data_IF_129865063955
#
_entry.id   IF_129865063955
#
_cell.length_a   1.000
_cell.length_b   1.000
_cell.length_c   1.000
_cell.angle_alpha   90.00
_cell.angle_beta   90.00
_cell.angle_gamma   90.00
#
_symmetry.space_group_name_H-M   'P 1'
#
loop_
_entity.id
_entity.type
_entity.pdbx_description
1 polymer ?
#
# COMPACT_ATOMS: atom_id res chain seq x y z
N UNK A 1 -12.23 12.30 0.01
CA UNK A 1 -10.53 11.82 0.68
C UNK A 1 -9.35 12.29 -0.63
N UNK A 2 -8.45 13.43 -0.32
CA UNK A 2 -7.58 14.07 -1.52
C UNK A 2 -6.83 12.58 -1.72
N UNK A 3 -6.59 12.56 -3.27
CA UNK A 3 -5.78 11.45 -4.07
C UNK A 3 -4.35 11.68 -3.97
N UNK A 4 -3.98 12.67 -3.28
CA UNK A 4 -2.57 13.71 -3.01
C UNK A 4 -1.89 13.20 -1.49
N UNK A 5 -0.88 12.41 -1.17
CA UNK A 5 0.09 12.61 -0.20
C UNK A 5 1.37 12.64 -0.15
N UNK A 6 1.85 12.37 1.19
CA UNK A 6 3.29 13.24 0.81
C UNK A 6 3.14 14.66 0.00
N UNK A 7 2.72 15.51 0.30
CA UNK A 7 2.46 16.92 -0.20
C UNK A 7 3.43 17.71 0.10
N UNK A 8 3.53 18.31 -0.86
CA UNK A 8 4.76 19.03 -0.48
C UNK A 8 4.95 20.57 -1.38
N UNK A 9 5.27 22.17 -0.88
CA UNK A 9 5.73 23.04 -2.20
C UNK A 9 6.92 23.80 -1.52
N UNK A 10 7.47 23.99 -2.26
CA UNK A 10 8.81 24.60 -2.06
C UNK A 10 9.35 23.68 -0.67
N UNK A 11 9.85 22.49 -0.79
CA UNK A 11 10.20 22.04 0.48
C UNK A 11 9.67 22.03 2.16
N UNK A 12 8.84 22.58 1.96
CA UNK A 12 7.76 22.80 3.13
C UNK A 12 6.43 21.89 2.98
N UNK A 13 5.65 20.94 3.58
CA UNK A 13 4.28 20.45 3.41
C UNK A 13 3.36 21.22 3.87
N UNK A 14 1.71 20.83 3.11
CA UNK A 14 0.62 22.17 2.98
C UNK A 14 0.57 22.62 4.62
N UNK A 15 0.55 21.65 5.36
CA UNK A 15 0.05 21.86 6.46
C UNK A 15 1.01 23.04 7.40
N UNK A 16 2.18 22.58 6.96
CA UNK A 16 3.37 23.28 7.51
C UNK A 16 2.73 25.71 7.15
N UNK A 17 2.45 25.19 6.08
CA UNK A 17 1.66 26.14 5.06
C UNK A 17 0.64 26.53 6.04
N UNK A 18 -0.28 26.18 7.00
CA UNK A 18 -1.59 26.14 7.11
C UNK A 18 -2.68 26.16 6.46
N UNK A 19 -2.22 25.42 5.23
CA UNK A 19 -3.41 24.64 4.55
C UNK A 19 -4.00 23.07 5.40
N UNK A 20 -5.50 22.91 5.05
CA UNK A 20 -6.06 21.41 6.18
C UNK A 20 -6.18 20.48 5.01
N UNK A 21 -6.02 21.14 3.74
CA UNK A 21 -6.47 19.91 2.29
C UNK A 21 -5.72 20.92 1.47
N UNK A 22 -5.40 19.75 0.64
CA UNK A 22 -4.58 20.06 -0.78
C UNK A 22 -6.05 21.18 -1.77
N UNK A 23 -7.11 20.89 -1.44
CA UNK A 23 -8.11 21.31 -1.96
C UNK A 23 -8.56 22.75 -1.67
N UNK A 24 -8.06 23.25 -0.61
CA UNK A 24 -7.76 25.17 -0.29
C UNK A 24 -7.05 25.22 -0.64
N UNK A 25 -6.02 24.38 -1.40
CA UNK A 25 -4.38 25.47 -1.61
C UNK A 25 -4.54 25.49 -3.54
N UNK A 26 -4.24 27.15 -3.77
CA UNK A 26 -4.60 27.25 -4.58
C UNK A 26 -2.83 27.46 -5.18
N UNK A 27 -3.12 26.63 -6.57
CA UNK A 27 -1.87 26.58 -7.22
C UNK A 27 -1.23 27.67 -7.56
N UNK A 28 -0.18 27.87 -7.34
CA UNK A 28 0.93 29.17 -7.53
C UNK A 28 1.46 29.85 -9.13
N UNK A 29 1.83 30.18 -9.65
CA UNK A 29 2.27 30.31 -10.61
C UNK A 29 3.56 30.11 -10.78
N UNK A 30 4.34 29.77 -9.91
CA UNK A 30 5.38 29.68 -10.11
C UNK A 30 6.16 28.30 -9.10
N UNK A 31 7.46 27.89 -9.05
CA UNK A 31 7.53 27.13 -7.87
C UNK A 31 7.05 25.41 -8.63
N UNK A 32 7.92 24.32 -7.08
CA UNK A 32 7.28 23.02 -7.95
C UNK A 32 6.33 22.87 -6.30
N UNK A 33 5.51 21.69 -7.19
CA UNK A 33 4.92 20.97 -6.07
C UNK A 33 5.13 19.47 -6.30
N UNK A 34 5.17 18.92 -5.31
CA UNK A 34 5.65 17.56 -5.21
C UNK A 34 5.03 16.50 -4.31
N UNK A 35 4.00 15.29 -4.55
CA UNK A 35 3.39 14.82 -4.32
C UNK A 35 2.81 13.21 -4.48
N UNK A 36 2.55 12.57 -3.91
CA UNK A 36 2.64 11.09 -4.19
C UNK A 36 0.87 11.05 -4.37
N UNK A 37 0.70 10.52 -5.81
CA UNK A 37 -0.51 10.20 -6.31
C UNK A 37 -1.21 8.58 -5.78
N UNK A 38 -2.47 8.55 -4.88
CA UNK A 38 -3.08 7.27 -4.93
C UNK A 38 -4.26 7.41 -4.77
N UNK A 39 -4.67 6.57 -6.08
CA UNK A 39 -6.36 6.23 -6.05
C UNK A 39 -6.52 5.67 -5.10
N UNK A 40 -7.88 5.98 -4.87
CA UNK A 40 -9.27 5.12 -4.20
C UNK A 40 -10.10 3.93 -4.49
N UNK A 41 -9.61 3.32 -5.72
CA UNK A 41 -10.17 2.33 -6.48
C UNK A 41 -10.13 1.45 -5.77
N UNK A 42 -11.45 0.83 -5.32
CA UNK A 42 -11.24 -0.77 -4.69
C UNK A 42 -11.79 -1.62 -5.48
N UNK A 43 -11.19 -2.63 -5.08
CA UNK A 43 -11.78 -4.48 -6.40
C UNK A 43 -13.20 -3.75 -6.79
N UNK A 44 -13.77 -3.60 -7.77
CA UNK A 44 -15.52 -3.61 -7.81
C UNK A 44 -16.23 -5.06 -7.19
N UNK A 45 -17.64 -4.56 -6.54
CA UNK A 45 -18.10 -5.74 -5.97
C UNK A 45 -18.41 -6.88 -7.20
N UNK A 46 -17.81 -8.16 -6.17
CA UNK A 46 -17.72 -9.29 -7.46
C UNK A 46 -16.51 -9.77 -8.05
N UNK A 47 -15.46 -8.57 -7.29
CA UNK A 47 -13.96 -9.19 -8.18
C UNK A 47 -13.28 -9.74 -7.43
N UNK A 48 -12.87 -10.95 -7.95
CA UNK A 48 -12.15 -12.37 -6.81
C UNK A 48 -10.55 -12.07 -6.57
N UNK A 49 -10.18 -12.51 -5.19
CA UNK A 49 -8.79 -12.75 -5.20
C UNK A 49 -8.04 -13.64 -5.77
N UNK A 50 -7.23 -13.52 -5.80
CA UNK A 50 -5.95 -14.66 -6.92
C UNK A 50 -6.59 -16.50 -6.24
N UNK A 51 -6.59 -16.77 -7.18
CA UNK A 51 -6.48 -18.68 -6.55
C UNK A 51 -5.78 -18.80 -5.56
N UNK A 52 -6.01 -19.89 -4.89
CA UNK A 52 -5.03 -20.46 -3.86
C UNK A 52 -3.76 -20.90 -4.54
N UNK A 53 -3.81 -21.51 -5.65
CA UNK A 53 -2.58 -22.78 -6.22
C UNK A 53 -1.72 -20.91 -6.91
N UNK A 54 -2.36 -19.98 -7.10
CA UNK A 54 -1.30 -19.36 -8.05
C UNK A 54 -0.81 -18.22 -6.53
N UNK A 55 -1.52 -18.11 -6.11
CA UNK A 55 -0.91 -17.32 -4.57
C UNK A 55 -0.04 -18.12 -4.10
N UNK A 56 -0.15 -19.63 -3.95
CA UNK A 56 1.21 -20.35 -3.31
C UNK A 56 2.39 -20.42 -4.11
N UNK A 57 2.17 -20.06 -5.57
CA UNK A 57 3.55 -20.38 -6.53
C UNK A 57 3.98 -18.71 -6.19
N UNK A 58 3.10 -18.01 -5.86
CA UNK A 58 4.21 -16.40 -5.61
C UNK A 58 4.86 -16.43 -4.58
N UNK A 59 4.04 -17.31 -3.77
CA UNK A 59 4.86 -17.19 -2.05
C UNK A 59 6.01 -18.11 -2.32
N UNK A 60 6.28 -19.36 -3.07
CA UNK A 60 7.42 -20.07 -3.69
C UNK A 60 8.18 -19.34 -4.13
N UNK A 61 7.85 -18.40 -4.84
CA UNK A 61 8.70 -17.83 -5.76
C UNK A 61 9.45 -16.49 -5.23
N UNK A 62 8.47 -15.98 -4.30
CA UNK A 62 9.19 -14.82 -3.58
C UNK A 62 9.72 -15.48 -2.21
N UNK A 63 9.93 -16.95 -1.49
CA UNK A 63 10.89 -17.70 -0.92
C UNK A 63 12.30 -17.84 -1.52
N UNK A 64 11.79 -18.32 -2.78
CA UNK A 64 13.26 -19.31 -3.45
C UNK A 64 14.05 -17.93 -4.40
N UNK A 65 13.41 -16.96 -4.98
CA UNK A 65 14.00 -15.62 -5.05
C UNK A 65 15.66 -15.55 -4.77
N UNK A 66 16.40 -15.12 -5.31
CA UNK A 66 17.55 -14.21 -4.31
C UNK A 66 17.81 -13.09 -4.09
N UNK A 67 16.51 -12.45 -4.66
CA UNK A 67 16.18 -10.89 -4.12
C UNK A 67 15.66 -10.61 -3.01
N UNK A 68 16.55 -9.38 -2.43
CA UNK A 68 16.31 -8.98 -1.17
C UNK A 68 14.91 -8.86 -0.71
N UNK A 69 14.42 -8.65 0.33
CA UNK A 69 13.20 -8.51 0.70
C UNK A 69 12.81 -6.99 -0.05
N UNK A 70 13.58 -5.85 -0.16
CA UNK A 70 13.12 -5.04 -0.31
C UNK A 70 13.00 -4.48 -2.24
N UNK A 71 13.56 -5.46 -3.25
CA UNK A 71 13.61 -6.29 -4.33
C UNK A 71 11.95 -6.52 -4.58
N UNK A 72 12.01 -7.87 -3.56
CA UNK A 72 10.53 -8.35 -4.17
C UNK A 72 9.48 -6.96 -3.57
N UNK A 73 9.51 -6.60 -2.66
CA UNK A 73 8.59 -5.45 -2.22
C UNK A 73 8.53 -4.82 -3.75
N UNK A 74 9.41 -4.33 -4.12
CA UNK A 74 9.78 -3.48 -5.82
C UNK A 74 9.00 -4.46 -6.99
N UNK A 75 9.32 -5.77 -6.91
CA UNK A 75 8.46 -5.79 -7.76
C UNK A 75 6.99 -6.68 -7.57
N UNK A 76 6.70 -6.57 -6.26
CA UNK A 76 5.33 -6.99 -5.80
C UNK A 76 4.40 -5.65 -6.04
N UNK A 77 4.92 -4.44 -6.11
CA UNK A 77 4.32 -3.31 -6.49
C UNK A 77 4.42 -2.77 -7.84
N UNK A 78 5.67 -3.06 -8.19
CA UNK A 78 5.26 -3.19 -10.13
C UNK A 78 4.06 -3.82 -10.65
N UNK A 79 3.48 -4.96 -10.10
CA UNK A 79 2.42 -5.97 -10.85
C UNK A 79 1.50 -6.30 -9.82
N UNK A 80 1.23 -5.38 -8.67
CA UNK A 80 -0.12 -5.17 -7.79
C UNK A 80 -1.23 -4.76 -8.87
N UNK A 81 -0.93 -4.48 -9.61
CA UNK A 81 -2.63 -3.84 -10.61
C UNK A 81 -2.84 -5.20 -11.15
N UNK A 82 -2.11 -5.88 -11.25
CA UNK A 82 -2.71 -7.19 -11.83
C UNK A 82 -3.35 -7.84 -11.52
N UNK A 83 -3.87 -7.93 -9.60
CA UNK A 83 -4.43 -8.79 -9.29
C UNK A 83 -5.06 -8.33 -7.55
N UNK A 84 -5.69 -8.92 -7.12
CA UNK A 84 -6.70 -8.75 -6.09
C UNK A 84 -6.30 -9.71 -4.46
N UNK A 85 -6.29 -9.69 -3.47
CA UNK A 85 -5.94 -10.05 -2.29
C UNK A 85 -7.24 -10.48 -1.32
N UNK A 86 -7.48 -11.32 -0.48
CA UNK A 86 -8.43 -11.69 0.57
C UNK A 86 -7.48 -11.64 1.75
N UNK A 87 -7.57 -11.20 2.74
CA UNK A 87 -7.59 -10.74 4.22
C UNK A 87 -6.69 -11.88 4.49
N UNK A 88 -6.53 -12.95 4.28
CA UNK A 88 -6.23 -14.37 4.49
C UNK A 88 -4.86 -14.23 3.53
N UNK A 89 -4.98 -14.04 2.61
CA UNK A 89 -3.60 -13.80 1.71
C UNK A 89 -3.04 -12.64 1.78
N UNK A 90 -3.66 -11.71 2.15
CA UNK A 90 -2.59 -10.48 3.02
C UNK A 90 -1.99 -10.80 4.30
N UNK A 91 -2.98 -11.96 5.47
CA UNK A 91 -2.16 -12.15 6.75
C UNK A 91 -0.85 -12.54 6.02
N UNK A 92 -0.74 -13.51 4.97
CA UNK A 92 0.62 -14.80 4.69
C UNK A 92 1.53 -13.62 4.09
N UNK A 93 0.59 -12.70 3.43
CA UNK A 93 2.29 -11.75 2.80
C UNK A 93 2.62 -10.56 4.02
N UNK A 94 2.14 -10.52 5.25
CA UNK A 94 2.70 -9.38 5.87
C UNK A 94 3.41 -10.38 6.86
N UNK A 95 3.53 -12.04 6.83
CA UNK A 95 3.79 -12.40 7.67
C UNK A 95 5.05 -13.05 6.96
N UNK A 96 5.54 -12.93 5.67
CA UNK A 96 6.53 -12.84 4.98
C UNK A 96 7.82 -12.08 5.13
N UNK A 97 7.60 -10.66 5.53
CA UNK A 97 8.20 -9.86 5.77
C UNK A 97 8.78 -9.92 7.45
N UNK A 98 9.89 -9.18 7.92
CA UNK A 98 10.24 -9.62 9.05
C UNK A 98 10.50 -7.81 9.87
N UNK A 99 10.74 -7.20 9.24
CA UNK A 99 10.62 -5.98 9.33
C UNK A 99 9.50 -5.19 9.55
N UNK A 100 9.23 -4.21 10.42
CA UNK A 100 8.33 -3.21 10.48
C UNK A 100 7.70 -2.39 9.18
N UNK A 101 9.02 -1.84 8.61
CA UNK A 101 8.68 -1.06 6.98
C UNK A 101 8.82 -2.00 6.52
N UNK A 102 9.38 -2.64 6.16
CA UNK A 102 8.59 -4.10 5.11
C UNK A 102 7.09 -4.45 4.49
N UNK A 103 6.57 -4.06 5.84
CA UNK A 103 4.99 -4.89 6.38
C UNK A 103 4.37 -3.46 5.91
N UNK A 104 5.11 -2.24 6.50
CA UNK A 104 4.45 -1.27 5.90
C UNK A 104 4.10 -0.75 4.26
N UNK A 105 5.63 -1.26 3.83
CA UNK A 105 5.25 -1.10 2.28
C UNK A 105 4.53 -2.17 1.79
N UNK A 106 4.71 -3.40 1.89
CA UNK A 106 3.59 -4.56 1.51
C UNK A 106 1.79 -3.95 1.46
N UNK A 107 2.24 -3.36 3.19
CA UNK A 107 0.86 -2.80 3.60
C UNK A 107 0.02 -1.94 2.20
N UNK A 108 0.65 -1.24 2.13
CA UNK A 108 0.30 0.51 1.57
C UNK A 108 0.11 -0.19 0.30
N UNK A 109 0.99 -1.21 -0.18
CA UNK A 109 0.76 -1.45 -1.60
C UNK A 109 -0.52 -1.88 -2.03
N UNK A 110 -1.23 -3.32 -1.21
CA UNK A 110 -1.95 -3.48 -1.21
C UNK A 110 -3.38 -3.20 -0.38
N UNK A 111 -3.51 -2.76 0.01
CA UNK A 111 -4.59 -2.08 1.00
C UNK A 111 -5.75 -2.00 0.26
N UNK A 112 -5.56 -1.62 -0.40
CA UNK A 112 -6.93 -0.88 -1.59
C UNK A 112 -7.19 -2.04 -2.70
N UNK A 113 -6.33 -3.29 -2.40
CA UNK A 113 -6.61 -4.05 -3.52
C UNK A 113 -7.22 -5.36 -2.60
N UNK A 114 -7.75 -5.15 -1.22
CA UNK A 114 -8.76 -6.18 -0.42
C UNK A 114 -9.56 -6.28 -0.50
N UNK A 115 -9.82 -7.81 -1.36
CA UNK A 115 -11.05 -7.90 -1.63
C UNK A 115 -12.57 -7.87 -0.55
N UNK A 116 -12.44 -8.55 0.94
CA UNK A 116 -12.93 -8.62 1.60
C UNK A 116 -12.47 -7.79 3.02
N UNK A 117 -12.27 -6.34 2.77
CA UNK A 117 -11.52 -5.73 3.80
C UNK A 117 -12.42 -5.98 5.43
N UNK A 118 -13.64 -6.40 5.35
CA UNK A 118 -14.40 -6.68 6.13
C UNK A 118 -14.20 -7.66 7.35
N UNK A 119 -12.87 -8.25 7.12
CA UNK A 119 -12.18 -9.23 7.41
C UNK A 119 -11.08 -9.16 7.99
N UNK A 120 -10.67 -7.62 7.83
CA UNK A 120 -9.10 -6.85 8.10
C UNK A 120 -8.42 -7.20 9.60
N UNK A 121 -9.57 -8.17 10.73
CA UNK A 121 -8.67 -8.16 11.69
C UNK A 121 -7.86 -9.71 11.44
N UNK A 122 -7.50 -10.20 10.32
CA UNK A 122 -7.26 -11.59 10.48
C UNK A 122 -5.75 -11.18 9.49
N UNK A 123 -5.80 -10.11 9.51
CA UNK A 123 -4.28 -9.61 8.71
C UNK A 123 -3.62 -8.18 9.73
N UNK A 124 -4.29 -7.93 10.43
CA UNK A 124 -3.97 -6.60 11.74
C UNK A 124 -3.23 -7.33 12.77
N UNK A 125 -3.51 -8.43 12.91
CA UNK A 125 -2.58 -9.01 13.94
C UNK A 125 -0.99 -9.90 13.65
N UNK A 126 -0.47 -9.31 12.59
CA UNK A 126 0.35 -9.25 12.10
C UNK A 126 1.37 -7.90 12.38
N UNK A 127 0.91 -6.49 12.33
CA UNK A 127 1.15 -5.38 12.71
C UNK A 127 1.67 -5.55 14.69
N UNK A 128 2.82 -4.90 15.34
CA UNK A 128 3.48 -5.12 16.33
C UNK A 128 2.82 -3.96 17.37
N UNK A 129 2.73 -2.65 16.60
CA UNK A 129 2.07 -1.62 16.75
C UNK A 129 1.19 -0.80 16.38
N UNK A 130 0.01 -0.02 17.01
CA UNK A 130 -0.55 1.01 16.36
C UNK A 130 0.06 1.95 15.30
N UNK A 131 0.90 1.93 15.57
CA UNK A 131 1.71 3.40 14.54
C UNK A 131 2.17 2.43 13.64
N UNK A 132 2.17 1.40 13.17
CA UNK A 132 2.41 0.67 12.13
C UNK A 132 1.51 0.92 10.75
N UNK A 133 0.27 1.14 11.47
CA UNK A 133 -0.96 0.91 10.50
C UNK A 133 -1.17 2.84 10.36
N UNK A 134 -0.93 3.68 11.05
CA UNK A 134 -1.14 4.87 11.02
C UNK A 134 -0.54 5.73 9.74
#
# INVERSE_FOLDING_TARGET
>A
GSHFRNEFYQGLTLKQRGYVSVAEWTLPEFAEFKFDYVSNQRPLQGSKALSPSLWEGILLEMHESPCTPEEKIAVLRSISHNFFLNSMQMRQLLGYFKTSEQRAEAFLTFYLRIVDLYNSKLFLVRFESAEEVA
#
